data_IF_721758770688
#
_entry.id   IF_721758770688
#
_cell.length_a   1.000
_cell.length_b   1.000
_cell.length_c   1.000
_cell.angle_alpha   90.00
_cell.angle_beta   90.00
_cell.angle_gamma   90.00
#
_symmetry.space_group_name_H-M   'P 1'
#
loop_
_entity.id
_entity.type
_entity.pdbx_description
1 polymer ?
#
# COMPACT_ATOMS: atom_id res chain seq x y z
N UNK A 1 -5.25 13.15 -5.54
CA UNK A 1 -6.10 13.50 -3.86
C UNK A 1 -7.13 12.76 -4.33
N UNK A 2 -7.42 11.69 -2.91
CA UNK A 2 -8.67 10.83 -2.69
C UNK A 2 -9.49 12.07 -1.99
N UNK A 3 -10.81 11.61 -3.49
CA UNK A 3 -11.73 13.05 -3.06
C UNK A 3 -12.92 12.17 -2.71
N UNK A 4 -13.74 12.29 -1.64
CA UNK A 4 -15.23 11.69 -0.80
C UNK A 4 -15.94 12.75 -1.87
N UNK A 5 -16.51 11.83 -2.46
CA UNK A 5 -17.82 12.41 -3.00
C UNK A 5 -19.45 11.67 -2.38
N UNK A 6 -20.56 12.49 -2.96
CA UNK A 6 -21.60 11.46 -2.19
C UNK A 6 -21.70 10.49 -1.93
N UNK A 7 -20.99 9.22 -3.19
CA UNK A 7 -21.19 7.87 -3.29
C UNK A 7 -20.30 7.39 -3.59
N UNK A 8 -18.80 7.84 -3.98
CA UNK A 8 -17.54 7.31 -4.00
C UNK A 8 -16.34 7.90 -3.77
N UNK A 9 -15.38 7.00 -3.41
CA UNK A 9 -14.13 7.87 -3.24
C UNK A 9 -13.06 8.03 -4.47
N UNK A 10 -12.74 8.81 -5.65
CA UNK A 10 -12.38 8.95 -6.28
C UNK A 10 -10.79 9.68 -6.19
N UNK A 11 -9.60 8.98 -7.16
CA UNK A 11 -8.91 9.69 -7.09
C UNK A 11 -7.89 10.72 -7.91
N UNK A 12 -8.68 11.80 -7.93
CA UNK A 12 -8.15 12.84 -8.86
C UNK A 12 -6.81 13.68 -9.24
N UNK A 13 -6.67 14.32 -10.27
CA UNK A 13 -5.54 14.58 -10.09
C UNK A 13 -5.36 16.34 -9.87
N UNK A 14 -4.45 16.53 -8.97
CA UNK A 14 -4.00 17.70 -7.94
C UNK A 14 -2.85 18.13 -7.72
N UNK A 15 -2.36 19.33 -7.89
CA UNK A 15 -0.78 19.46 -7.62
C UNK A 15 -0.54 19.61 -6.04
N UNK A 16 0.46 19.13 -5.99
CA UNK A 16 1.27 19.37 -4.66
C UNK A 16 0.98 20.36 -3.66
N UNK A 17 1.02 20.51 -2.35
CA UNK A 17 1.13 21.41 -1.24
C UNK A 17 2.70 22.47 -1.81
N UNK A 18 2.35 23.76 -1.64
CA UNK A 18 3.11 24.48 -1.70
C UNK A 18 3.91 24.42 -0.42
N UNK A 19 3.65 24.44 0.91
CA UNK A 19 4.12 24.46 1.78
C UNK A 19 3.40 23.05 2.83
N UNK A 20 4.39 22.16 3.69
CA UNK A 20 3.71 21.74 4.72
C UNK A 20 4.64 21.83 5.90
N UNK A 21 3.30 22.04 6.88
CA UNK A 21 3.72 22.71 8.12
C UNK A 21 3.42 21.79 9.17
N UNK A 22 3.93 20.90 9.83
CA UNK A 22 3.90 19.75 10.71
C UNK A 22 4.48 19.75 11.85
N UNK A 23 3.59 20.25 13.02
CA UNK A 23 3.48 20.21 14.19
C UNK A 23 4.36 19.08 14.41
N UNK A 24 5.48 18.94 15.64
CA UNK A 24 5.80 17.37 16.09
C UNK A 24 5.33 17.17 17.63
N UNK A 25 4.57 18.11 18.43
CA UNK A 25 4.18 17.70 19.37
C UNK A 25 2.86 17.22 18.79
N UNK A 26 1.82 17.75 17.80
CA UNK A 26 0.69 17.28 17.56
C UNK A 26 0.70 15.72 16.94
N UNK A 27 1.80 15.72 16.36
CA UNK A 27 2.12 14.09 15.50
C UNK A 27 2.79 13.01 16.67
N UNK A 28 3.85 13.89 17.71
CA UNK A 28 3.50 12.62 18.45
C UNK A 28 2.88 12.08 19.81
N UNK A 29 1.45 13.31 19.73
CA UNK A 29 0.55 13.23 20.55
C UNK A 29 -0.72 11.85 19.79
N UNK A 30 -0.72 12.07 18.51
CA UNK A 30 -1.12 11.24 17.42
C UNK A 30 -1.93 9.78 18.22
N UNK A 31 -3.10 9.30 17.98
CA UNK A 31 -3.23 8.02 18.29
C UNK A 31 -2.06 7.02 17.33
N UNK A 32 -1.92 6.01 18.12
CA UNK A 32 -1.18 5.04 17.71
C UNK A 32 -1.64 4.52 16.76
N UNK A 33 -3.32 4.09 16.27
CA UNK A 33 -3.56 3.54 15.33
C UNK A 33 -3.50 4.77 14.24
N UNK A 34 -3.42 5.27 14.03
CA UNK A 34 -2.83 6.66 13.12
C UNK A 34 -1.39 6.32 12.36
N UNK A 35 -1.02 6.22 13.38
CA UNK A 35 0.71 6.25 13.48
C UNK A 35 0.49 4.76 12.76
N UNK A 36 0.24 3.84 12.91
CA UNK A 36 0.17 2.21 13.08
C UNK A 36 -0.10 2.34 10.71
N UNK A 37 -1.22 3.07 10.25
CA UNK A 37 -2.06 2.94 9.51
C UNK A 37 -0.96 3.77 8.75
N UNK A 38 -0.50 4.91 9.32
CA UNK A 38 0.78 5.41 8.34
C UNK A 38 2.12 5.04 7.95
N UNK A 39 2.16 3.86 8.64
CA UNK A 39 3.63 3.18 8.31
C UNK A 39 3.15 2.17 7.53
N UNK A 40 1.77 1.90 7.61
CA UNK A 40 1.17 0.23 6.33
C UNK A 40 0.97 1.25 5.21
N UNK A 41 0.61 2.65 4.96
CA UNK A 41 0.76 3.26 3.45
C UNK A 41 2.02 3.32 3.09
N UNK A 42 3.36 3.53 3.84
CA UNK A 42 4.76 3.52 3.38
C UNK A 42 5.54 1.59 3.34
N UNK A 43 5.35 1.13 3.57
CA UNK A 43 5.18 -0.30 3.95
C UNK A 43 4.47 -0.65 2.11
N UNK A 44 3.51 -0.12 1.46
CA UNK A 44 2.46 -0.80 0.08
C UNK A 44 3.48 -0.34 -0.86
N UNK A 45 4.70 0.45 -0.58
CA UNK A 45 5.73 0.85 -1.52
C UNK A 45 5.64 -0.53 -2.21
N UNK A 46 6.65 -1.38 -1.51
CA UNK A 46 7.20 -2.52 -1.93
C UNK A 46 6.37 -3.70 -3.36
N UNK A 47 4.86 -3.51 -2.84
CA UNK A 47 4.46 -3.74 -4.60
C UNK A 47 4.19 -2.87 -5.35
N UNK A 48 3.99 -1.45 -4.96
CA UNK A 48 3.71 -0.38 -5.66
C UNK A 48 4.83 -0.40 -6.64
N UNK A 49 6.12 -0.34 -6.10
CA UNK A 49 7.39 -0.47 -7.05
C UNK A 49 7.58 -1.39 -7.76
N UNK A 50 7.33 -3.03 -7.84
CA UNK A 50 7.45 -4.28 -8.43
C UNK A 50 6.17 -3.88 -9.43
N UNK A 51 5.03 -3.70 -9.36
CA UNK A 51 3.79 -3.03 -10.24
C UNK A 51 4.99 -1.79 -11.20
N UNK A 52 5.37 -0.90 -10.86
CA UNK A 52 5.75 -0.21 -11.95
C UNK A 52 7.03 -0.51 -12.58
N UNK A 53 8.05 -1.45 -11.90
CA UNK A 53 8.64 -2.45 -12.93
C UNK A 53 7.86 -3.41 -14.18
N UNK A 54 7.39 -3.71 -12.96
CA UNK A 54 6.26 -4.37 -14.62
C UNK A 54 5.81 -3.44 -15.43
N UNK A 55 5.04 -2.45 -15.02
CA UNK A 55 4.91 -1.80 -16.00
C UNK A 55 5.65 -0.92 -17.45
N UNK A 56 6.90 -0.46 -16.94
CA UNK A 56 7.87 -0.28 -17.46
C UNK A 56 8.01 -1.56 -18.23
N UNK A 57 8.17 -3.02 -17.87
CA UNK A 57 9.01 -3.74 -19.12
C UNK A 57 7.17 -3.82 -20.04
N UNK A 58 6.43 -3.76 -19.37
CA UNK A 58 5.29 -4.30 -20.41
C UNK A 58 4.58 -3.41 -20.87
N UNK A 59 4.41 -2.05 -20.49
CA UNK A 59 3.57 -1.26 -20.94
C UNK A 59 4.48 -0.08 -21.53
N UNK A 60 5.39 0.30 -21.18
CA UNK A 60 6.67 1.02 -21.64
C UNK A 60 6.66 2.30 -20.92
N UNK A 61 5.79 2.20 -19.46
CA UNK A 61 6.18 3.36 -18.52
C UNK A 61 7.49 3.51 -17.71
N UNK A 62 8.09 4.74 -18.16
CA UNK A 62 9.36 4.97 -17.65
C UNK A 62 9.47 5.01 -16.02
N UNK A 63 10.09 4.20 -15.24
CA UNK A 63 10.51 4.07 -13.85
C UNK A 63 11.95 5.56 -13.44
N UNK A 64 11.36 6.45 -12.75
CA UNK A 64 11.78 7.46 -12.64
C UNK A 64 13.36 6.64 -11.59
N UNK A 65 14.39 6.49 -11.36
CA UNK A 65 15.28 6.32 -10.59
C UNK A 65 15.49 7.08 -8.91
N UNK A 66 14.69 8.31 -9.33
CA UNK A 66 15.32 9.24 -7.79
C UNK A 66 13.71 9.00 -7.29
N UNK A 67 12.40 8.73 -8.08
CA UNK A 67 11.67 8.68 -7.12
C UNK A 67 11.54 7.41 -6.58
N UNK A 68 12.11 5.89 -7.22
CA UNK A 68 11.98 4.79 -6.60
C UNK A 68 13.36 5.09 -5.48
N UNK A 69 14.35 5.30 -5.63
CA UNK A 69 15.03 5.76 -4.35
C UNK A 69 14.08 6.05 -3.34
N UNK A 70 13.59 7.16 -3.39
CA UNK A 70 12.82 8.00 -2.05
C UNK A 70 11.88 7.32 -2.06
N UNK A 71 10.85 5.98 -2.63
CA UNK A 71 10.10 5.59 -1.83
C UNK A 71 10.61 4.23 -0.85
N UNK A 72 12.01 3.72 -1.54
CA UNK A 72 12.61 2.65 -1.06
C UNK A 72 13.27 3.85 0.48
N UNK A 73 13.37 4.44 0.72
CA UNK A 73 13.60 5.33 1.44
C UNK A 73 12.57 5.47 2.65
N UNK A 74 11.83 5.89 2.44
CA UNK A 74 10.51 5.72 2.64
C UNK A 74 9.83 4.14 3.47
N UNK A 75 10.10 3.34 2.78
CA UNK A 75 9.77 2.09 3.35
C UNK A 75 10.85 1.72 4.56
N UNK A 76 12.14 1.93 4.52
CA UNK A 76 12.95 1.98 5.51
C UNK A 76 12.13 3.11 6.98
N UNK A 77 11.83 4.24 6.33
CA UNK A 77 11.32 4.79 7.80
C UNK A 77 10.64 4.07 8.33
N UNK A 78 9.77 3.68 7.76
CA UNK A 78 8.91 2.65 7.99
C UNK A 78 8.62 1.63 9.08
N UNK A 79 9.80 1.12 8.47
CA UNK A 79 10.37 -0.01 9.65
C UNK A 79 11.01 -0.11 10.81
N UNK A 80 12.12 1.50 10.33
CA UNK A 80 12.82 2.37 11.41
C UNK A 80 11.24 2.76 12.70
N UNK A 81 10.54 3.39 11.82
CA UNK A 81 9.61 3.97 13.03
C UNK A 81 8.61 2.54 13.82
N UNK A 82 8.19 1.49 13.48
CA UNK A 82 7.76 0.32 13.68
C UNK A 82 8.48 -0.70 14.89
N UNK A 83 9.89 -0.45 14.68
CA UNK A 83 10.69 -1.50 15.90
C UNK A 83 11.19 -0.28 16.47
N UNK A 84 11.91 0.82 16.40
CA UNK A 84 11.71 1.63 16.68
C UNK A 84 10.60 2.43 18.12
N UNK A 85 9.48 1.43 18.41
CA UNK A 85 8.47 1.49 18.99
C UNK A 85 7.82 2.32 19.24
N UNK A 86 7.15 3.13 17.76
CA UNK A 86 6.44 4.35 17.08
C UNK A 86 6.46 5.45 17.68
N UNK A 87 7.80 5.69 18.58
CA UNK A 87 8.13 6.86 20.00
C UNK A 87 8.48 8.27 18.89
N UNK A 88 9.00 8.13 17.77
CA UNK A 88 9.59 9.11 17.04
C UNK A 88 8.48 9.15 16.19
N UNK A 89 7.48 10.19 15.51
CA UNK A 89 7.19 10.46 14.44
C UNK A 89 7.30 11.17 13.05
N UNK A 90 8.57 11.61 13.58
CA UNK A 90 8.89 12.72 12.81
C UNK A 90 9.65 11.69 11.70
N UNK A 91 10.17 10.14 12.59
CA UNK A 91 11.02 8.91 11.22
C UNK A 91 9.74 8.64 9.95
N UNK A 92 8.20 8.53 10.94
CA UNK A 92 7.42 8.48 9.93
C UNK A 92 6.91 9.67 8.77
N UNK A 93 6.72 10.52 9.27
CA UNK A 93 6.65 11.86 8.73
C UNK A 93 7.67 12.61 7.61
N UNK A 94 8.80 11.74 7.79
CA UNK A 94 9.99 11.86 6.96
C UNK A 94 9.93 11.22 5.72
N UNK A 95 9.34 9.53 5.92
CA UNK A 95 9.08 8.39 5.05
C UNK A 95 7.35 9.18 4.29
N UNK A 96 6.34 9.42 4.85
CA UNK A 96 5.32 10.14 4.32
C UNK A 96 5.56 11.41 3.17
N UNK A 97 6.51 12.09 3.71
CA UNK A 97 7.14 13.57 2.54
C UNK A 97 8.22 13.12 1.88
N UNK A 98 9.01 11.74 1.66
CA UNK A 98 9.91 11.71 0.69
C UNK A 98 8.69 10.87 -0.46
N UNK A 99 7.69 10.18 0.18
CA UNK A 99 6.77 9.33 -0.80
C UNK A 99 5.95 10.67 -1.53
N UNK A 100 5.23 11.32 -0.26
CA UNK A 100 4.54 12.33 -1.48
C UNK A 100 5.44 13.53 -2.48
N UNK A 101 7.30 13.87 -2.16
CA UNK A 101 7.73 14.31 -3.10
C UNK A 101 8.23 13.26 -4.33
N UNK A 102 8.35 12.11 -3.58
CA UNK A 102 8.13 11.23 -5.17
C UNK A 102 6.84 11.15 -6.39
N UNK A 103 5.86 11.14 -5.48
CA UNK A 103 4.90 11.56 -6.70
C UNK A 103 4.91 12.62 -7.28
N UNK A 104 5.22 13.77 -6.98
CA UNK A 104 5.55 14.90 -7.54
C UNK A 104 6.25 15.34 -8.19
N UNK A 105 7.42 14.76 -8.02
CA UNK A 105 8.79 14.01 -8.96
C UNK A 105 8.54 13.51 -10.01
N UNK A 106 7.59 12.33 -10.19
CA UNK A 106 6.78 11.23 -11.21
C UNK A 106 5.52 12.39 -11.90
N UNK A 107 4.79 13.05 -11.59
CA UNK A 107 3.85 13.74 -11.65
C UNK A 107 2.60 12.91 -11.69
N UNK A 108 2.43 11.52 -10.63
CA UNK A 108 1.58 10.45 -10.53
C UNK A 108 1.76 9.74 -9.51
N UNK A 109 0.55 9.17 -8.73
CA UNK A 109 0.90 8.38 -7.67
C UNK A 109 1.42 7.26 -8.00
N UNK A 110 1.79 6.62 -9.41
CA UNK A 110 2.62 5.04 -10.11
C UNK A 110 3.76 4.87 -8.63
N UNK A 111 5.54 5.74 -8.13
CA UNK A 111 5.70 5.31 -7.57
C UNK A 111 4.85 5.03 -5.73
N UNK A 112 3.52 5.29 -5.88
CA UNK A 112 3.33 5.23 -4.33
C UNK A 112 2.15 4.16 -4.34
N UNK A 113 1.61 3.90 -5.18
CA UNK A 113 0.20 2.74 -5.87
C UNK A 113 0.58 2.46 -6.86
N UNK A 114 0.11 0.61 -6.69
CA UNK A 114 0.05 -0.27 -7.44
C UNK A 114 -0.86 -1.24 -7.55
N UNK A 115 -1.37 -2.36 -7.56
CA UNK A 115 -2.22 -3.56 -6.99
C UNK A 115 -2.72 -2.91 -5.67
N UNK A 116 -1.80 -3.03 -4.68
CA UNK A 116 -2.38 -2.99 -3.16
C UNK A 116 -3.22 -1.75 -2.82
N UNK A 117 -3.41 -0.45 -3.35
CA UNK A 117 -3.69 0.27 -3.18
C UNK A 117 -5.49 0.23 -4.54
N UNK A 118 -5.38 -0.34 -5.16
CA UNK A 118 -6.48 -0.73 -5.98
C UNK A 118 -7.06 -1.72 -5.51
N UNK A 119 -7.04 -2.47 -4.75
CA UNK A 119 -7.63 -3.57 -3.45
C UNK A 119 -8.20 -2.69 -2.25
N UNK A 120 -7.56 -1.41 -2.25
CA UNK A 120 -8.78 -0.78 -1.09
C UNK A 120 -9.47 0.13 -1.66
N UNK A 121 -9.08 0.30 -2.50
CA UNK A 121 -10.13 1.36 -3.88
C UNK A 121 -11.51 1.25 -3.57
N UNK A 122 -11.72 -0.93 -3.79
CA UNK A 122 -12.84 -1.22 -4.06
C UNK A 122 -13.44 -1.97 -2.80
N UNK A 123 -12.29 -2.25 -2.07
CA UNK A 123 -12.91 -2.03 -0.38
C UNK A 123 -13.26 -0.98 -0.13
N UNK A 124 -12.91 -0.04 0.02
CA UNK A 124 -14.05 1.10 0.02
C UNK A 124 -15.13 1.42 -0.81
N UNK A 125 -15.03 1.09 -1.62
CA UNK A 125 -16.38 1.05 -2.70
C UNK A 125 -17.17 -0.36 -1.90
N UNK A 126 -17.09 -1.21 -1.38
CA UNK A 126 -17.92 -2.02 -0.85
C UNK A 126 -18.71 -0.97 0.66
N UNK A 127 -18.15 -0.36 0.86
CA UNK A 127 -18.96 0.74 1.90
C UNK A 127 -19.11 -0.38 3.63
N UNK A 128 -18.38 -1.56 3.44
CA UNK A 128 -18.56 -2.70 4.52
C UNK A 128 -16.96 -1.99 5.71
N UNK A 129 -15.80 -2.04 5.02
CA UNK A 129 -14.34 -1.73 6.12
C UNK A 129 -14.79 -0.44 7.28
N UNK A 130 -14.41 -0.98 8.78
CA UNK A 130 -14.01 -0.29 9.22
C UNK A 130 -12.62 0.29 9.53
N UNK A 131 -12.38 0.16 8.30
CA UNK A 131 -10.21 -0.06 8.33
C UNK A 131 -9.92 1.26 8.32
N UNK A 132 -9.12 1.65 8.45
CA UNK A 132 -8.25 3.08 7.84
C UNK A 132 -7.30 3.08 6.55
N UNK A 133 -7.48 3.23 5.99
CA UNK A 133 -6.79 3.70 4.61
C UNK A 133 -5.41 2.95 4.87
N UNK A 134 -4.49 2.83 5.00
CA UNK A 134 -3.52 2.52 5.51
C UNK A 134 -3.32 0.95 5.87
N UNK A 135 -4.56 0.67 6.64
CA UNK A 135 -4.96 -0.59 7.19
C UNK A 135 -5.01 -1.73 6.29
N UNK A 136 -5.61 -0.85 5.34
CA UNK A 136 -6.67 -1.61 3.95
C UNK A 136 -5.40 -1.87 3.06
N UNK A 137 -4.55 -0.68 2.98
CA UNK A 137 -3.58 -0.68 2.17
C UNK A 137 -2.41 -1.71 1.78
N UNK A 138 -1.99 -1.80 3.64
CA UNK A 138 -0.96 -2.81 4.04
C UNK A 138 -1.43 -4.45 4.45
N UNK A 139 -2.62 -4.57 3.94
CA UNK A 139 -3.27 -6.45 4.15
C UNK A 139 -3.45 -6.48 2.67
N UNK A 140 -3.38 -5.70 2.06
CA UNK A 140 -3.49 -5.49 0.33
C UNK A 140 -2.01 -6.08 -0.18
N UNK A 141 -1.14 -5.23 0.66
CA UNK A 141 0.32 -5.62 0.24
C UNK A 141 0.58 -6.79 0.63
N UNK A 142 0.27 -7.30 1.98
CA UNK A 142 0.77 -8.56 2.49
C UNK A 142 0.23 -9.48 1.29
N UNK A 143 -0.98 -9.44 0.75
CA UNK A 143 -1.99 -10.03 -0.57
C UNK A 143 -0.79 -10.32 -1.43
N UNK A 144 -0.24 -9.15 -2.16
CA UNK A 144 0.47 -9.06 -3.64
C UNK A 144 1.60 -8.95 -3.41
N UNK A 145 2.44 -9.06 -2.15
CA UNK A 145 4.05 -9.21 -2.08
C UNK A 145 3.71 -11.11 -2.30
N UNK A 146 3.07 -11.81 -1.23
CA UNK A 146 3.21 -13.13 -1.49
C UNK A 146 2.36 -13.65 -2.96
N UNK A 147 1.72 -12.87 -3.65
CA UNK A 147 1.31 -13.17 -5.44
C UNK A 147 2.53 -13.00 -6.00
N UNK A 148 2.86 -11.80 -5.75
CA UNK A 148 4.58 -11.07 -6.49
C UNK A 148 5.60 -12.33 -6.11
N UNK A 149 5.73 -13.00 -5.27
CA UNK A 149 6.72 -13.82 -4.88
C UNK A 149 6.90 -15.28 -5.38
N UNK A 150 5.04 -15.46 -5.90
CA UNK A 150 4.89 -16.71 -6.68
C UNK A 150 5.34 -16.37 -8.18
N UNK A 151 4.59 -15.24 -8.70
CA UNK A 151 4.15 -14.90 -10.16
C UNK A 151 5.32 -13.77 -10.75
N UNK A 152 6.09 -12.90 -10.12
CA UNK A 152 7.17 -12.18 -10.15
C UNK A 152 8.79 -12.20 -10.38
N UNK A 153 9.66 -12.80 -10.83
CA UNK A 153 10.60 -13.55 -11.64
C UNK A 153 11.77 -11.95 -10.65
N UNK A 154 11.42 -11.17 -10.77
CA UNK A 154 11.99 -9.77 -10.37
C UNK A 154 11.22 -9.23 -8.42
N UNK A 155 10.60 -9.90 -8.30
CA UNK A 155 10.11 -9.86 -6.68
C UNK A 155 11.80 -9.76 -6.13
N UNK A 156 11.83 -8.87 -5.04
CA UNK A 156 12.77 -9.03 -3.65
C UNK A 156 13.37 -9.97 -3.51
N UNK A 157 14.34 -9.91 -3.12
CA UNK A 157 15.40 -11.44 -2.57
C UNK A 157 16.17 -10.54 -1.19
N UNK A 158 15.21 -9.16 -0.53
CA UNK A 158 15.87 -9.24 0.52
C UNK A 158 14.77 -9.69 1.30
N UNK A 159 14.91 -10.16 2.37
CA UNK A 159 13.98 -10.95 3.66
C UNK A 159 13.02 -9.95 4.07
N UNK A 160 13.53 -8.97 4.51
CA UNK A 160 12.90 -7.75 5.39
C UNK A 160 11.69 -7.72 4.27
N UNK A 161 12.00 -7.69 2.85
CA UNK A 161 10.62 -7.41 1.94
C UNK A 161 9.61 -8.63 1.82
N UNK A 162 9.69 -9.57 2.38
CA UNK A 162 8.87 -10.46 2.14
C UNK A 162 7.37 -10.34 2.95
N UNK A 163 6.26 -11.08 2.33
CA UNK A 163 4.70 -10.65 2.45
C UNK A 163 4.80 -10.85 4.58
N UNK A 164 5.90 -11.79 4.61
CA UNK A 164 5.86 -12.47 5.99
C UNK A 164 6.58 -11.22 7.25
N UNK A 165 7.32 -10.57 6.40
CA UNK A 165 8.20 -8.99 7.02
C UNK A 165 7.06 -8.24 7.08
N UNK A 166 6.38 -8.01 6.49
CA UNK A 166 5.24 -6.39 6.08
C UNK A 166 4.14 -7.31 7.62
N UNK A 167 3.78 -8.43 7.56
CA UNK A 167 2.98 -9.19 8.42
C UNK A 167 3.36 -8.84 9.51
N UNK A 168 4.39 -9.26 10.10
CA UNK A 168 5.39 -8.82 11.25
C UNK A 168 5.26 -7.61 11.92
N UNK A 169 5.62 -6.66 10.92
CA UNK A 169 5.60 -5.01 11.17
C UNK A 169 4.16 -4.35 11.40
N UNK A 170 3.42 -4.75 11.09
CA UNK A 170 1.79 -4.72 11.03
C UNK A 170 1.34 -5.29 13.05
N UNK A 171 1.81 -6.70 13.25
CA UNK A 171 1.43 -7.07 14.23
C UNK A 171 2.14 -6.08 15.55
N UNK A 172 4.06 -5.95 15.15
CA UNK A 172 4.32 -4.70 15.84
C UNK A 172 3.97 -3.77 16.26
N UNK A 173 3.36 -3.31 15.41
CA UNK A 173 2.52 -2.04 15.28
C UNK A 173 0.93 -1.67 15.62
N UNK A 174 0.77 -3.02 16.32
CA UNK A 174 -0.44 -3.09 16.77
C UNK A 174 -1.82 -2.51 15.22
N UNK A 175 -1.12 -2.39 14.25
CA UNK A 175 -2.31 -2.70 13.07
C UNK A 175 -3.11 -3.87 12.97
N UNK A 176 -4.09 -3.83 12.42
CA UNK A 176 -5.07 -5.17 11.98
C UNK A 176 -3.99 -5.76 10.72
N UNK A 177 -3.98 -7.39 11.37
CA UNK A 177 -3.44 -8.42 10.67
C UNK A 177 -4.41 -9.34 9.52
N UNK A 178 -5.46 -9.08 10.09
CA UNK A 178 -6.54 -9.81 9.23
C UNK A 178 -7.72 -8.66 8.27
N UNK A 179 -8.28 -8.88 7.81
CA UNK A 179 -9.75 -7.96 6.93
C UNK A 179 -10.45 -8.35 7.69
N UNK A 180 -10.89 -9.78 8.52
CA UNK A 180 -11.86 -9.43 9.49
C UNK A 180 -11.62 -8.65 10.59
N UNK A 181 -10.50 -8.45 11.06
CA UNK A 181 -10.24 -7.33 11.66
C UNK A 181 -11.21 -5.88 11.63
N UNK A 182 -11.09 -5.73 10.00
CA UNK A 182 -11.40 -4.87 9.02
C UNK A 182 -13.23 -4.76 9.08
N UNK A 183 -13.51 -5.74 9.70
CA UNK A 183 -14.99 -6.28 9.64
C UNK A 183 -15.50 -6.53 8.23
N UNK A 184 -14.50 -7.28 6.96
CA UNK A 184 -14.69 -7.64 6.16
C UNK A 184 -14.64 -9.12 5.84
N UNK A 185 -15.00 -9.87 4.95
CA UNK A 185 -15.51 -11.25 5.05
C UNK A 185 -14.44 -11.75 4.08
N UNK A 186 -13.87 -12.57 3.97
CA UNK A 186 -13.55 -13.49 2.57
C UNK A 186 -14.22 -13.06 1.45
N UNK A 187 -15.17 -13.08 1.11
CA UNK A 187 -16.17 -13.06 -0.09
C UNK A 187 -15.93 -11.31 -0.56
N UNK A 188 -15.95 -10.75 0.48
CA UNK A 188 -15.80 -9.14 0.36
C UNK A 188 -14.49 -8.70 -0.27
N UNK A 189 -12.99 -9.65 0.39
CA UNK A 189 -11.84 -9.41 -0.18
C UNK A 189 -11.35 -10.12 -1.74
N UNK A 190 -12.06 -11.40 -1.92
CA UNK A 190 -12.20 -11.92 -3.46
C UNK A 190 -12.86 -11.03 -4.29
N UNK A 191 -14.12 -10.66 -4.18
CA UNK A 191 -14.64 -9.77 -5.04
C UNK A 191 -13.63 -8.39 -5.00
N UNK A 192 -13.16 -7.66 -3.99
CA UNK A 192 -12.45 -6.38 -4.51
C UNK A 192 -11.38 -6.48 -4.97
N UNK A 193 -10.25 -8.18 -4.72
CA UNK A 193 -9.24 -8.34 -5.44
C UNK A 193 -9.52 -8.62 -6.55
N UNK A 194 -10.53 -9.31 -7.39
CA UNK A 194 -10.89 -9.73 -8.99
C UNK A 194 -11.28 -8.62 -9.51
N UNK A 195 -12.20 -7.14 -9.01
CA UNK A 195 -12.39 -6.07 -9.42
C UNK A 195 -11.36 -4.97 -9.00
N UNK A 196 -10.21 -5.24 -8.59
CA UNK A 196 -9.31 -4.04 -8.46
C UNK A 196 -8.83 -3.44 -9.95
N UNK A 197 -8.28 -4.50 -11.22
CA UNK A 197 -7.68 -3.87 -11.81
C UNK A 197 -9.00 -2.99 -13.16
N UNK A 198 -10.44 -2.81 -12.54
CA UNK A 198 -11.35 -2.35 -12.52
C UNK A 198 -10.72 -0.34 -12.75
N UNK A 199 -10.54 -0.05 -11.46
CA UNK A 199 -10.44 1.23 -10.97
C UNK A 199 -8.96 2.40 -11.66
N UNK A 200 -8.20 1.24 -12.22
CA UNK A 200 -7.18 1.93 -13.16
C UNK A 200 -6.72 0.99 -14.30
N UNK A 201 -7.63 0.75 -15.70
CA UNK A 201 -7.40 -0.04 -16.34
C UNK A 201 -6.00 0.35 -17.01
N UNK A 202 -5.41 1.99 -17.49
CA UNK A 202 -4.41 2.10 -17.97
C UNK A 202 -3.18 1.89 -16.89
N UNK A 203 -3.76 1.39 -15.85
CA UNK A 203 -2.13 1.15 -14.97
C UNK A 203 -1.89 -0.34 -14.81
N UNK A 204 -0.31 -0.42 -15.34
CA UNK A 204 -0.50 -1.92 -15.43
C UNK A 204 0.52 -3.07 -14.09
N UNK A 205 -0.97 -3.40 -13.46
CA UNK A 205 0.39 -4.09 -12.50
C UNK A 205 0.02 -5.91 -12.12
N UNK A 206 0.47 -6.53 -11.78
CA UNK A 206 0.74 -8.01 -11.66
C UNK A 206 -1.00 -8.93 -11.95
N UNK A 207 -1.75 -7.60 -11.32
CA UNK A 207 -3.52 -8.09 -11.39
C UNK A 207 -3.83 -7.75 -12.98
N UNK A 208 -3.27 -6.93 -13.59
CA UNK A 208 -3.57 -6.85 -15.03
C UNK A 208 -2.83 -8.08 -15.73
N UNK A 209 -1.62 -8.13 -15.49
CA UNK A 209 -0.98 -9.12 -16.16
C UNK A 209 -0.90 -10.81 -15.89
N UNK A 210 -1.32 -11.14 -14.82
CA UNK A 210 -1.95 -12.11 -14.08
C UNK A 210 -2.87 -12.32 -13.54
N UNK A 211 -4.14 -12.31 -13.79
CA UNK A 211 -5.52 -12.48 -13.02
C UNK A 211 -5.86 -13.64 -12.26
N UNK A 212 -5.92 -13.03 -11.55
CA UNK A 212 -6.17 -14.45 -10.47
C UNK A 212 -7.77 -14.42 -10.80
N UNK A 213 -8.13 -16.16 -10.16
CA UNK A 213 -9.42 -17.01 -10.40
C UNK A 213 -9.77 -16.71 -8.85
N UNK A 214 -11.24 -16.65 -8.39
CA UNK A 214 -11.36 -16.62 -6.87
C UNK A 214 -10.96 -17.85 -5.54
N UNK A 215 -10.67 -18.88 -6.31
CA UNK A 215 -9.50 -20.07 -6.03
C UNK A 215 -8.60 -19.51 -5.75
N UNK A 216 -7.33 -19.06 -6.21
CA UNK A 216 -6.24 -18.57 -6.28
C UNK A 216 -6.36 -17.66 -5.07
N UNK A 217 -7.35 -16.69 -5.45
CA UNK A 217 -7.14 -15.28 -3.79
C UNK A 217 -7.69 -15.76 -3.15
N UNK A 218 -8.47 -17.35 -2.80
CA UNK A 218 -8.82 -17.77 -1.49
C UNK A 218 -7.49 -18.30 -0.40
N UNK A 219 -7.07 -19.42 -1.48
CA UNK A 219 -5.61 -19.97 -1.16
C UNK A 219 -4.55 -18.75 -1.04
N UNK A 220 -4.29 -17.60 -1.18
CA UNK A 220 -3.39 -16.80 -0.87
C UNK A 220 -3.86 -16.52 0.27
N UNK A 221 -4.99 -15.94 0.96
CA UNK A 221 -5.82 -15.45 2.11
C UNK A 221 -5.75 -16.85 2.68
N UNK A 222 -5.70 -17.48 2.33
CA UNK A 222 -5.21 -19.03 3.08
C UNK A 222 -4.01 -18.88 3.92
N UNK A 223 -2.78 -19.04 2.96
CA UNK A 223 -1.35 -19.36 2.98
C UNK A 223 -0.54 -18.07 3.83
N UNK A 224 -1.57 -16.88 3.51
CA UNK A 224 -1.19 -15.71 4.20
C UNK A 224 -1.48 -15.56 6.13
N UNK A 225 -2.35 -16.20 6.31
CA UNK A 225 -3.73 -16.16 6.96
C UNK A 225 -4.23 -14.58 7.55
N UNK A 226 -4.43 -13.72 6.49
CA UNK A 226 -4.97 -12.52 6.91
C UNK A 226 -6.37 -12.37 6.37
N UNK A 227 -7.16 -13.57 6.15
CA UNK A 227 -8.41 -13.77 6.06
C UNK A 227 -9.78 -12.65 6.63
#
# INVERSE_FOLDING_TARGET
VAFRGKSHRASVPATGPVAVVADAGVLSSSPRRLKAAGAGDLLAKLTALKDWELGELHAGEIVCRRAYAAELEAIECAIDFVYGGMRDALVLLKGLLLSGAAMALVGSSRPASGSEHMISHQIDALGKSKGLHGEQVALATVLMSRYHQSHNGGWWRDPRFSWGSVLELLSVAGAPTSFLELGLTREDVVEAVLRAPEVRPERVTLLHLKRPGRETVSELLEETGIC
#
